data_IF_377349325528
#
_entry.id   IF_377349325528
#
_cell.length_a   1.000
_cell.length_b   1.000
_cell.length_c   1.000
_cell.angle_alpha   90.00
_cell.angle_beta   90.00
_cell.angle_gamma   90.00
#
_symmetry.space_group_name_H-M   'P 1'
#
loop_
_entity.id
_entity.type
_entity.pdbx_description
1 polymer ?
#
# COMPACT_ATOMS: atom_id res chain seq x y z
N UNK A 1 0.37 19.06 -24.02
CA UNK A 1 1.23 19.41 -23.16
C UNK A 1 0.31 18.74 -21.63
N UNK A 2 -0.83 17.40 -22.45
CA UNK A 2 -1.77 16.74 -21.24
C UNK A 2 -1.27 15.17 -21.09
N UNK A 3 -0.58 14.99 -20.96
CA UNK A 3 -0.41 13.07 -21.07
C UNK A 3 0.30 12.78 -19.52
N UNK A 4 1.14 13.83 -18.90
CA UNK A 4 2.03 13.45 -17.52
C UNK A 4 1.34 12.90 -16.50
N UNK A 5 -0.23 13.68 -16.24
CA UNK A 5 -0.66 13.58 -14.75
C UNK A 5 -1.69 12.57 -15.08
N UNK A 6 -1.89 11.97 -16.20
CA UNK A 6 -2.95 10.76 -16.38
C UNK A 6 -1.87 9.49 -15.97
N UNK A 7 -0.55 9.51 -16.57
CA UNK A 7 0.47 8.04 -16.57
C UNK A 7 0.45 7.61 -14.95
N UNK A 8 0.95 8.57 -13.86
CA UNK A 8 0.67 8.19 -12.76
C UNK A 8 -0.35 7.90 -11.94
N UNK A 9 -1.47 8.56 -12.74
CA UNK A 9 -2.82 7.42 -11.95
C UNK A 9 -3.17 5.92 -12.61
N UNK A 10 -2.79 6.18 -13.93
CA UNK A 10 -2.51 5.02 -14.59
C UNK A 10 -1.90 3.80 -14.32
N UNK A 11 -0.78 4.49 -14.06
CA UNK A 11 0.55 3.58 -13.01
C UNK A 11 0.12 2.77 -12.27
N UNK A 12 -0.49 3.93 -11.46
CA UNK A 12 -0.76 2.96 -9.59
C UNK A 12 -1.97 2.09 -10.07
N UNK A 13 -2.96 2.42 -11.05
CA UNK A 13 -4.62 1.45 -11.13
C UNK A 13 -3.47 0.38 -12.05
N UNK A 14 -2.44 0.45 -12.70
CA UNK A 14 -2.15 -0.60 -13.29
C UNK A 14 -1.28 -1.69 -12.83
N UNK A 15 -0.77 -1.37 -11.19
CA UNK A 15 -0.14 -2.10 -10.31
C UNK A 15 -0.97 -2.59 -9.63
N UNK A 16 -2.04 -2.21 -9.51
CA UNK A 16 -3.55 -2.33 -9.00
C UNK A 16 -4.54 -3.45 -9.49
N UNK A 17 -3.78 -3.35 -10.96
CA UNK A 17 -5.13 -4.44 -11.13
C UNK A 17 -6.23 -3.84 -11.71
N UNK A 18 -6.47 -2.18 -11.78
CA UNK A 18 -7.61 -1.88 -12.05
C UNK A 18 -8.02 -1.38 -13.71
N UNK A 19 -8.05 -2.18 -14.30
CA UNK A 19 -8.80 -2.23 -15.81
C UNK A 19 -10.15 -2.81 -15.28
N UNK A 20 -11.13 -2.16 -15.50
CA UNK A 20 -12.82 -2.70 -15.49
C UNK A 20 -12.42 -3.74 -16.67
N UNK A 21 -11.83 -4.52 -16.99
CA UNK A 21 -11.95 -5.53 -18.12
C UNK A 21 -11.99 -7.08 -17.17
N UNK A 22 -13.09 -7.82 -17.28
CA UNK A 22 -12.77 -9.28 -17.01
C UNK A 22 -11.63 -9.87 -16.80
N UNK A 23 -11.10 -9.67 -14.98
CA UNK A 23 -9.63 -9.98 -15.35
C UNK A 23 -9.66 -11.62 -14.79
N UNK A 24 -9.25 -12.53 -16.09
CA UNK A 24 -9.23 -13.81 -15.72
C UNK A 24 -8.36 -14.43 -14.86
N UNK A 25 -7.06 -13.75 -14.73
CA UNK A 25 -6.35 -13.97 -13.97
C UNK A 25 -6.33 -13.49 -12.73
N UNK A 26 -7.28 -12.96 -11.98
CA UNK A 26 -8.30 -12.69 -10.66
C UNK A 26 -8.81 -13.73 -10.56
N UNK A 27 -9.25 -13.94 -10.84
CA UNK A 27 -10.24 -15.41 -10.77
C UNK A 27 -9.57 -16.52 -10.87
N UNK A 28 -8.31 -16.47 -11.80
CA UNK A 28 -7.60 -17.53 -11.49
C UNK A 28 -6.50 -17.90 -10.38
N UNK A 29 -6.25 -16.94 -9.93
CA UNK A 29 -5.50 -16.76 -8.23
C UNK A 29 -6.63 -17.12 -6.97
N UNK A 30 -8.19 -16.53 -6.95
CA UNK A 30 -9.42 -16.63 -6.39
C UNK A 30 -9.64 -17.93 -6.11
N UNK A 31 -9.56 -18.53 -8.02
CA UNK A 31 -9.82 -20.30 -7.80
C UNK A 31 -8.65 -21.18 -7.10
N UNK A 32 -7.25 -20.76 -7.25
CA UNK A 32 -6.32 -21.31 -6.46
C UNK A 32 -5.98 -20.99 -5.07
N UNK A 33 -6.63 -19.81 -4.49
CA UNK A 33 -6.91 -19.67 -3.44
C UNK A 33 -8.09 -20.58 -3.12
N UNK A 34 -9.18 -20.64 -3.32
CA UNK A 34 -10.32 -21.19 -2.63
C UNK A 34 -9.63 -23.14 -2.70
N UNK A 35 -9.15 -23.55 -3.89
CA UNK A 35 -8.86 -25.16 -3.74
C UNK A 35 -8.06 -24.69 -2.92
N UNK A 36 -6.85 -24.24 -2.92
CA UNK A 36 -5.67 -24.02 -0.59
C UNK A 36 -6.77 -24.04 0.21
N UNK A 37 -7.53 -23.24 0.26
CA UNK A 37 -8.13 -23.28 1.44
C UNK A 37 -9.74 -24.65 1.66
N UNK A 38 -9.87 -25.48 0.76
CA UNK A 38 -10.88 -26.44 0.46
C UNK A 38 -9.73 -28.01 1.31
N UNK A 39 -8.50 -27.93 0.66
CA UNK A 39 -7.58 -28.55 1.47
C UNK A 39 -6.96 -28.44 2.73
N UNK A 40 -7.30 -26.64 3.07
CA UNK A 40 -7.01 -26.52 4.42
C UNK A 40 -8.06 -26.55 5.58
N UNK A 41 -8.84 -27.46 5.81
CA UNK A 41 -9.73 -27.93 6.71
C UNK A 41 -9.14 -29.05 7.73
N UNK A 42 -8.21 -28.85 7.98
CA UNK A 42 -7.16 -30.00 8.70
C UNK A 42 -7.27 -29.73 10.36
N UNK A 43 -7.38 -30.55 11.02
CA UNK A 43 -7.21 -30.54 12.46
C UNK A 43 -6.24 -29.72 13.56
N UNK A 44 -5.84 -29.58 14.65
CA UNK A 44 -5.02 -28.51 14.75
C UNK A 44 -3.31 -29.47 14.97
N UNK A 45 -3.20 -30.50 14.88
CA UNK A 45 -2.34 -31.37 14.16
C UNK A 45 -1.74 -31.05 13.28
N UNK A 46 -2.22 -30.31 12.51
CA UNK A 46 -1.27 -30.25 11.16
C UNK A 46 -0.83 -29.06 11.22
N UNK A 47 0.23 -28.60 12.12
CA UNK A 47 0.39 -27.01 11.51
C UNK A 47 1.20 -26.99 10.44
N UNK A 48 2.38 -27.64 10.64
CA UNK A 48 3.45 -28.05 9.55
C UNK A 48 3.23 -27.76 8.29
N UNK A 49 1.57 -28.41 7.54
CA UNK A 49 0.98 -28.25 6.26
C UNK A 49 0.48 -26.88 6.09
N UNK A 50 -0.45 -26.12 7.38
CA UNK A 50 -0.74 -24.85 7.22
C UNK A 50 0.31 -23.68 6.94
N UNK A 51 1.78 -23.83 8.00
CA UNK A 51 2.72 -23.17 7.30
C UNK A 51 3.20 -23.44 6.53
N UNK A 52 3.27 -24.05 5.67
CA UNK A 52 3.93 -24.30 4.06
C UNK A 52 3.09 -23.46 3.07
N UNK A 53 1.61 -22.93 3.45
CA UNK A 53 0.87 -22.34 2.41
C UNK A 53 1.36 -21.08 2.35
N UNK A 54 1.35 -20.57 0.67
CA UNK A 54 2.39 -19.63 0.53
C UNK A 54 1.43 -18.83 -0.82
N UNK A 55 1.47 -17.83 -0.86
CA UNK A 55 0.81 -17.37 -2.14
C UNK A 55 1.09 -17.60 -3.40
N UNK A 56 0.61 -18.07 -4.71
CA UNK A 56 1.22 -18.45 -5.77
C UNK A 56 1.11 -16.99 -6.66
N UNK A 57 2.51 -17.17 -6.77
CA UNK A 57 3.18 -15.69 -8.40
C UNK A 57 3.01 -16.58 -9.22
N UNK A 58 2.94 -15.81 -10.42
CA UNK A 58 3.32 -15.87 -11.63
C UNK A 58 4.61 -15.46 -11.61
N UNK A 59 5.82 -16.44 -12.20
CA UNK A 59 6.59 -15.66 -12.32
C UNK A 59 7.24 -14.83 -13.91
N UNK A 60 6.14 -14.87 -14.56
CA UNK A 60 6.50 -13.54 -15.38
C UNK A 60 6.01 -12.54 -15.11
N UNK A 61 4.71 -12.44 -14.11
CA UNK A 61 4.39 -11.69 -13.14
C UNK A 61 5.25 -10.68 -12.36
N UNK A 62 6.04 -11.53 -12.08
CA UNK A 62 7.35 -11.21 -10.80
C UNK A 62 8.47 -10.52 -11.73
N UNK A 63 8.68 -11.22 -13.00
CA UNK A 63 9.81 -10.37 -13.77
C UNK A 63 9.43 -9.06 -14.55
N UNK A 64 7.87 -9.30 -14.91
CA UNK A 64 7.92 -7.36 -15.26
C UNK A 64 7.59 -6.72 -14.44
N UNK A 65 6.93 -7.03 -13.21
CA UNK A 65 7.03 -5.84 -12.38
C UNK A 65 8.37 -5.56 -11.14
N UNK A 66 9.42 -6.21 -11.67
CA UNK A 66 10.22 -6.44 -11.05
C UNK A 66 11.85 -5.39 -12.31
N UNK A 67 11.05 -5.45 -13.43
CA UNK A 67 11.99 -5.07 -14.78
C UNK A 67 12.14 -3.51 -14.56
N UNK A 68 11.37 -2.82 -13.98
CA UNK A 68 11.42 -1.04 -13.79
C UNK A 68 12.15 -0.79 -12.47
N UNK A 69 13.50 -0.99 -12.89
CA UNK A 69 14.88 -0.61 -11.27
C UNK A 69 14.25 0.80 -10.72
N UNK A 70 14.56 0.95 -9.34
CA UNK A 70 14.74 2.05 -8.37
C UNK A 70 15.11 3.11 -9.01
N UNK A 71 14.37 4.66 -9.12
CA UNK A 71 15.45 5.71 -9.56
C UNK A 71 16.05 6.56 -8.77
N UNK A 72 15.97 6.41 -7.51
CA UNK A 72 16.38 7.13 -6.68
C UNK A 72 17.21 6.16 -5.39
N UNK A 73 16.77 4.85 -5.22
CA UNK A 73 17.37 4.04 -4.11
C UNK A 73 18.45 3.11 -5.17
N UNK A 74 18.72 3.03 -6.44
CA UNK A 74 19.60 2.17 -7.29
C UNK A 74 20.53 1.12 -6.70
N UNK A 75 21.25 1.58 -5.09
CA UNK A 75 22.24 0.89 -4.62
C UNK A 75 21.66 0.42 -3.52
N UNK A 76 20.41 0.20 -2.91
CA UNK A 76 19.28 -0.34 -2.14
C UNK A 76 18.90 -2.03 -2.31
N UNK A 77 19.00 -2.79 -1.89
CA UNK A 77 18.76 -3.81 -1.97
C UNK A 77 16.77 -4.04 -1.15
N UNK A 78 15.99 -5.29 -1.54
CA UNK A 78 15.06 -5.68 -0.47
C UNK A 78 15.46 -5.59 1.12
N UNK A 79 16.77 -6.73 0.92
CA UNK A 79 17.20 -6.96 2.24
C UNK A 79 17.55 -6.14 3.15
N UNK A 80 17.67 -4.86 2.50
CA UNK A 80 18.23 -3.62 3.58
C UNK A 80 17.35 -3.68 4.39
N UNK A 81 15.86 -3.29 3.73
CA UNK A 81 14.78 -3.35 4.68
C UNK A 81 14.65 -4.22 6.08
N UNK A 82 14.57 -3.80 6.92
CA UNK A 82 14.30 -4.77 8.17
C UNK A 82 13.19 -5.20 8.64
N UNK A 83 12.53 -5.83 8.72
CA UNK A 83 10.94 -6.14 8.64
C UNK A 83 10.89 -7.41 9.59
N UNK A 84 9.98 -7.24 10.47
CA UNK A 84 9.83 -8.24 11.31
C UNK A 84 9.50 -9.61 10.12
N UNK A 85 9.54 -10.54 10.47
CA UNK A 85 9.16 -12.08 9.83
C UNK A 85 7.50 -12.17 9.89
N UNK A 86 6.64 -12.23 9.12
CA UNK A 86 5.01 -12.64 8.97
C UNK A 86 4.92 -13.37 10.14
N UNK A 87 3.83 -13.22 11.43
CA UNK A 87 4.01 -14.80 11.71
C UNK A 87 3.30 -15.69 11.15
N UNK A 88 4.23 -16.96 11.75
CA UNK A 88 3.51 -18.00 11.40
C UNK A 88 2.15 -18.13 10.89
N UNK A 89 1.62 -19.11 9.95
CA UNK A 89 0.00 -19.10 9.71
C UNK A 89 -0.89 -19.87 10.69
N UNK A 90 -0.17 -20.84 11.29
CA UNK A 90 -0.85 -21.32 12.44
C UNK A 90 -0.21 -20.81 13.90
N UNK A 91 0.16 -20.05 13.55
CA UNK A 91 0.67 -19.32 15.09
C UNK A 91 -0.53 -18.68 16.53
N UNK A 92 -0.23 -18.76 17.09
CA UNK A 92 -0.75 -18.02 17.95
C UNK A 92 -1.25 -16.40 17.86
N UNK A 93 -0.22 -15.58 17.17
CA UNK A 93 -0.70 -14.50 16.53
C UNK A 93 -1.46 -14.46 15.45
N UNK A 94 -0.87 -15.23 14.76
CA UNK A 94 -1.81 -15.30 13.62
C UNK A 94 -3.28 -15.68 13.97
N UNK A 95 -3.63 -16.71 15.18
CA UNK A 95 -5.24 -16.90 15.25
C UNK A 95 -5.71 -15.66 15.97
N UNK A 96 -4.83 -14.76 16.57
CA UNK A 96 -5.69 -13.32 17.42
C UNK A 96 -5.79 -12.93 16.75
N UNK A 97 -4.92 -12.37 15.75
CA UNK A 97 -5.47 -11.69 14.43
C UNK A 97 -6.77 -11.94 13.36
N UNK A 98 -6.30 -13.55 13.27
CA UNK A 98 -8.02 -13.66 12.67
C UNK A 98 -9.45 -13.74 12.94
N UNK A 99 -9.27 -14.07 14.65
CA UNK A 99 -10.51 -13.49 15.49
C UNK A 99 -10.59 -12.14 15.72
N UNK A 100 -9.75 -11.03 15.57
CA UNK A 100 -10.06 -9.43 15.28
C UNK A 100 -10.57 -9.40 14.01
N UNK A 101 -10.26 -9.58 12.80
CA UNK A 101 -11.02 -9.88 11.77
C UNK A 101 -12.15 -9.85 12.01
N UNK A 102 -12.54 -11.23 12.14
CA UNK A 102 -14.08 -12.09 12.57
C UNK A 102 -14.56 -10.85 13.21
N UNK A 103 -14.18 -10.54 14.31
CA UNK A 103 -14.73 -9.46 15.12
C UNK A 103 -15.15 -8.47 14.87
N UNK A 104 -14.24 -7.48 14.06
CA UNK A 104 -14.24 -6.41 13.09
C UNK A 104 -15.28 -6.70 11.90
N UNK A 105 -15.64 -7.95 11.04
CA UNK A 105 -16.83 -8.12 10.06
C UNK A 105 -17.95 -8.43 10.32
N UNK A 106 -17.84 -8.99 11.98
CA UNK A 106 -19.37 -9.04 12.73
C UNK A 106 -20.02 -7.45 12.98
N UNK A 107 -18.66 -6.49 13.81
CA UNK A 107 -19.47 -5.55 14.15
C UNK A 107 -19.45 -4.43 12.73
N UNK A 108 -19.11 -4.52 12.13
CA UNK A 108 -18.73 -3.63 10.81
C UNK A 108 -20.42 -2.84 10.39
N UNK A 109 -20.47 -1.71 10.40
CA UNK A 109 -21.35 -1.30 9.42
C UNK A 109 -21.49 -0.85 8.28
N UNK A 110 -23.05 -0.62 7.22
CA UNK A 110 -22.60 -0.24 5.83
C UNK A 110 -22.08 1.14 5.82
N UNK A 111 -21.91 1.94 6.42
CA UNK A 111 -21.16 3.04 6.22
C UNK A 111 -19.82 2.64 6.68
N UNK A 112 -18.56 2.04 7.77
CA UNK A 112 -17.95 1.44 7.39
C UNK A 112 -17.19 0.56 6.79
N UNK A 113 -18.08 0.20 5.63
CA UNK A 113 -17.82 -0.58 4.12
C UNK A 113 -17.50 0.36 3.35
N UNK A 114 -18.33 1.23 3.51
CA UNK A 114 -18.45 2.08 2.21
C UNK A 114 -16.93 3.52 2.52
N UNK A 115 -16.89 3.42 3.29
CA UNK A 115 -16.08 4.48 3.66
C UNK A 115 -14.53 3.82 3.76
N UNK A 116 -14.59 2.29 4.04
CA UNK A 116 -12.93 1.52 3.48
C UNK A 116 -13.10 1.05 2.62
N UNK A 117 -13.81 1.07 1.74
CA UNK A 117 -13.79 0.73 0.23
C UNK A 117 -13.61 2.07 -0.90
N UNK A 118 -13.90 3.03 -0.26
CA UNK A 118 -13.55 4.73 -0.40
C UNK A 118 -11.93 4.81 -0.50
N UNK A 119 -11.57 5.04 0.68
CA UNK A 119 -10.38 4.28 0.93
C UNK A 119 -9.36 4.29 0.19
N UNK A 120 -9.26 2.72 0.10
CA UNK A 120 -9.12 1.10 -0.82
C UNK A 120 -9.12 2.34 -2.65
N UNK A 121 -9.87 2.98 -2.80
CA UNK A 121 -9.99 3.10 -4.25
C UNK A 121 -9.72 4.55 -4.78
N UNK A 122 -9.80 5.48 -3.35
CA UNK A 122 -9.18 6.82 -3.77
C UNK A 122 -8.63 7.52 -3.05
N UNK A 123 -7.16 7.55 -3.99
CA UNK A 123 -5.79 8.30 -4.03
C UNK A 123 -5.98 9.90 -4.28
N UNK A 124 -5.87 11.07 -3.04
CA UNK A 124 -6.03 12.10 -3.79
C UNK A 124 -4.63 12.47 -4.43
N UNK A 125 -4.52 13.66 -5.29
CA UNK A 125 -3.23 14.24 -6.06
C UNK A 125 -3.07 15.43 -4.82
N UNK A 126 -1.16 15.48 -5.14
CA UNK A 126 -0.70 16.63 -4.48
C UNK A 126 -1.66 17.90 -4.24
N UNK A 127 -2.27 18.39 -5.39
CA UNK A 127 -3.17 18.96 -5.81
C UNK A 127 -4.46 19.19 -4.77
N UNK A 128 -5.09 18.18 -4.69
CA UNK A 128 -6.05 18.10 -3.83
C UNK A 128 -5.72 17.85 -1.87
N UNK A 129 -4.45 17.43 -1.66
CA UNK A 129 -3.97 17.64 -0.44
C UNK A 129 -3.87 18.74 -0.35
N UNK A 130 -3.21 19.66 -0.76
CA UNK A 130 -2.99 21.33 -0.88
C UNK A 130 -4.27 21.78 -0.62
N UNK A 131 -5.49 21.19 -1.43
CA UNK A 131 -6.89 21.58 -1.02
C UNK A 131 -7.60 21.86 -0.04
N UNK A 132 -7.26 20.15 0.35
CA UNK A 132 -7.83 19.79 1.67
C UNK A 132 -7.72 20.21 3.16
N UNK A 133 -6.26 20.74 2.86
CA UNK A 133 -4.91 21.48 4.73
C UNK A 133 -5.26 22.93 4.07
N UNK A 134 -5.86 23.79 3.52
CA UNK A 134 -6.30 24.95 2.92
C UNK A 134 -5.21 25.75 2.54
N UNK A 135 -4.35 25.34 1.61
CA UNK A 135 -3.40 25.87 1.33
C UNK A 135 -3.59 26.62 0.07
N UNK A 136 -4.57 26.30 -0.96
CA UNK A 136 -5.46 26.42 -2.05
C UNK A 136 -6.39 26.46 -2.45
N UNK A 137 -7.34 27.06 -2.83
CA UNK A 137 -8.76 26.92 -3.08
C UNK A 137 -9.11 26.07 -4.08
N UNK A 138 -8.15 26.24 -5.38
CA UNK A 138 -8.71 25.87 -6.86
C UNK A 138 -7.82 24.38 -7.32
N UNK A 139 -8.14 23.86 -8.03
CA UNK A 139 -6.98 22.68 -8.34
C UNK A 139 -5.62 23.82 -8.96
N UNK A 140 -3.85 22.72 -8.62
CA UNK A 140 -3.28 23.80 -8.99
C UNK A 140 -2.04 22.99 -9.66
N UNK A 141 -1.59 23.26 -10.83
CA UNK A 141 -0.48 22.33 -11.57
C UNK A 141 0.62 22.45 -10.71
N UNK A 142 1.29 21.37 -9.93
CA UNK A 142 2.36 21.02 -9.68
C UNK A 142 3.56 19.83 -10.13
N UNK A 143 4.06 20.08 -11.04
CA UNK A 143 4.75 19.36 -11.88
C UNK A 143 5.88 18.65 -11.90
N UNK A 144 6.58 19.21 -10.56
CA UNK A 144 8.09 18.82 -9.56
C UNK A 144 7.21 18.34 -8.68
N UNK A 145 6.54 18.13 -8.05
CA UNK A 145 5.67 17.32 -7.09
C UNK A 145 5.43 16.10 -8.03
N UNK A 146 4.44 16.06 -8.60
CA UNK A 146 4.15 15.06 -9.42
C UNK A 146 5.15 14.07 -10.04
N UNK A 147 6.53 14.77 -10.64
CA UNK A 147 7.71 14.57 -10.90
C UNK A 147 8.48 13.32 -9.86
N UNK A 148 8.52 13.98 -8.40
CA UNK A 148 8.88 13.77 -7.58
C UNK A 148 7.84 12.39 -6.66
N UNK A 149 6.68 12.60 -7.07
CA UNK A 149 5.74 11.25 -6.31
C UNK A 149 6.38 10.33 -7.32
N UNK A 150 5.94 10.71 -8.75
CA UNK A 150 6.19 9.47 -9.88
C UNK A 150 7.49 8.65 -9.27
N UNK A 151 9.02 9.38 -9.35
CA UNK A 151 9.85 8.04 -8.83
C UNK A 151 9.87 7.44 -7.68
N UNK A 152 9.59 8.36 -6.17
CA UNK A 152 9.09 7.66 -5.77
C UNK A 152 8.03 6.34 -5.38
N UNK A 153 7.06 6.13 -6.29
CA UNK A 153 6.18 5.20 -6.61
C UNK A 153 6.89 4.40 -7.25
N UNK A 154 7.75 4.85 -8.60
CA UNK A 154 8.72 3.85 -9.07
C UNK A 154 9.76 2.74 -8.00
N UNK A 155 10.17 3.34 -6.85
CA UNK A 155 11.20 3.08 -6.10
C UNK A 155 10.10 2.18 -5.27
N UNK A 156 8.77 2.87 -4.65
CA UNK A 156 8.88 2.21 -3.85
C UNK A 156 7.86 0.51 -4.08
N UNK A 157 7.82 0.92 -5.36
CA UNK A 157 6.57 -0.22 -6.06
C UNK A 157 8.06 -1.79 -5.97
N UNK A 158 8.64 -1.24 -6.63
CA UNK A 158 10.08 -2.42 -7.04
C UNK A 158 10.23 -2.86 -5.43
N UNK A 159 10.64 -1.92 -4.40
CA UNK A 159 10.60 -2.67 -3.17
C UNK A 159 9.68 -3.83 -2.57
N UNK A 160 8.16 -2.61 -2.61
CA UNK A 160 7.68 -3.07 -2.16
C UNK A 160 6.93 -4.82 -2.74
N UNK A 161 7.13 -4.95 -3.94
CA UNK A 161 6.96 -6.27 -4.69
C UNK A 161 8.29 -7.05 -4.31
N UNK A 162 9.46 -6.83 -4.23
CA UNK A 162 10.74 -7.84 -3.68
C UNK A 162 9.99 -8.23 -2.38
N UNK A 163 9.41 -7.27 -1.26
CA UNK A 163 9.15 -7.64 -0.30
C UNK A 163 7.81 -9.18 -0.06
N UNK A 164 6.94 -8.65 -1.27
CA UNK A 164 5.86 -9.05 -1.15
C UNK A 164 6.29 -10.82 -2.03
N UNK A 165 7.49 -10.87 -3.00
CA UNK A 165 7.60 -11.77 -3.51
C UNK A 165 8.85 -12.92 -2.26
N UNK A 166 9.22 -12.15 -1.42
CA UNK A 166 10.49 -12.42 -0.78
C UNK A 166 9.48 -13.68 0.59
N UNK A 167 8.28 -13.04 0.82
CA UNK A 167 7.41 -13.28 2.24
C UNK A 167 6.07 -14.10 1.77
N UNK A 168 5.69 -14.10 0.57
CA UNK A 168 4.58 -14.62 -0.23
C UNK A 168 3.28 -14.96 0.83
N UNK A 169 3.05 -14.41 1.75
CA UNK A 169 2.04 -14.83 2.96
C UNK A 169 0.47 -14.29 2.43
N UNK A 170 -0.03 -15.69 3.14
CA UNK A 170 -1.34 -16.05 2.01
C UNK A 170 -1.70 -14.98 2.98
N UNK A 171 -3.23 -14.75 2.53
CA UNK A 171 -4.84 -13.66 2.86
C UNK A 171 -5.60 -14.15 3.98
N UNK A 172 -5.92 -13.16 4.98
CA UNK A 172 -6.72 -13.34 6.22
C UNK A 172 -7.88 -14.74 5.61
N UNK A 173 -8.45 -14.43 4.53
CA UNK A 173 -9.11 -15.19 3.99
C UNK A 173 -9.29 -16.59 3.19
N UNK A 174 -7.96 -17.08 3.55
CA UNK A 174 -7.08 -18.34 2.90
C UNK A 174 -7.15 -19.21 4.00
N UNK A 175 -7.24 -18.40 5.42
CA UNK A 175 -6.45 -19.33 6.69
C UNK A 175 -7.84 -19.09 7.63
N UNK A 176 -8.61 -18.20 7.36
CA UNK A 176 -10.21 -18.59 7.79
C UNK A 176 -10.91 -18.00 6.91
N UNK A 177 -11.95 -19.37 6.03
CA UNK A 177 -12.84 -18.99 5.61
C UNK A 177 -14.07 -18.01 5.99
N UNK A 178 -14.58 -18.12 6.98
CA UNK A 178 -15.30 -17.21 7.52
C UNK A 178 -14.94 -15.95 7.37
N UNK A 179 -13.97 -15.18 7.26
CA UNK A 179 -13.55 -13.55 7.06
C UNK A 179 -14.10 -13.59 5.49
N UNK A 180 -15.15 -12.71 5.30
CA UNK A 180 -15.92 -12.62 3.89
C UNK A 180 -14.83 -11.24 3.31
N UNK A 181 -13.90 -11.41 2.27
CA UNK A 181 -13.24 -10.22 2.11
C UNK A 181 -14.30 -9.40 0.77
N UNK A 182 -14.03 -7.60 1.38
CA UNK A 182 -15.16 -6.97 0.51
C UNK A 182 -14.18 -6.83 -1.21
N UNK A 183 -12.66 -7.01 -1.17
CA UNK A 183 -12.11 -6.55 -2.27
C UNK A 183 -11.21 -7.42 -2.81
N UNK A 184 -10.99 -7.83 -4.13
CA UNK A 184 -10.32 -8.73 -4.62
C UNK A 184 -8.65 -8.41 -4.67
N UNK A 185 -8.30 -9.92 -4.15
CA UNK A 185 -6.83 -9.26 -4.03
C UNK A 185 -5.69 -10.86 -4.87
N UNK A 186 -4.84 -9.54 -5.77
CA UNK A 186 -3.96 -10.22 -7.12
C UNK A 186 -2.52 -10.34 -5.62
N UNK A 187 -2.33 -10.19 -4.90
CA UNK A 187 -1.03 -10.25 -4.46
C UNK A 187 -0.89 -10.86 -2.79
N UNK A 188 0.23 -11.10 -2.28
CA UNK A 188 0.63 -11.57 -1.36
C UNK A 188 -0.01 -10.53 -0.33
N UNK A 189 -0.40 -10.89 1.13
CA UNK A 189 -0.73 -10.19 2.21
C UNK A 189 0.06 -9.34 2.39
N UNK A 190 1.44 -9.79 2.86
CA UNK A 190 2.81 -9.29 3.61
C UNK A 190 3.59 -8.24 2.44
N UNK A 191 4.37 -7.19 2.63
CA UNK A 191 3.86 -6.56 3.77
C UNK A 191 2.44 -5.68 2.97
N UNK A 192 1.41 -4.96 3.61
CA UNK A 192 -0.10 -4.04 2.91
C UNK A 192 0.72 -2.65 2.18
N UNK A 193 0.37 -3.28 0.63
CA UNK A 193 0.30 -2.66 0.07
C UNK A 193 -0.23 -0.83 0.15
N UNK A 194 -1.45 -1.07 0.22
CA UNK A 194 -2.22 0.66 0.44
C UNK A 194 -1.42 1.35 1.19
N UNK A 195 -1.25 0.57 2.44
CA UNK A 195 -0.88 1.24 4.12
C UNK A 195 0.46 1.53 4.09
N UNK A 196 1.26 0.73 2.80
CA UNK A 196 2.70 1.14 2.10
C UNK A 196 2.50 2.79 1.90
N UNK A 197 2.07 2.52 1.02
CA UNK A 197 1.98 4.10 -0.02
C UNK A 197 1.04 5.19 0.73
N UNK A 198 0.53 4.74 2.12
CA UNK A 198 -0.30 5.56 2.43
C UNK A 198 0.77 6.95 3.82
N UNK A 199 1.05 5.63 3.95
CA UNK A 199 2.21 6.24 5.16
C UNK A 199 3.79 6.98 4.21
N UNK A 200 3.97 6.20 3.36
CA UNK A 200 5.60 6.71 2.07
C UNK A 200 4.99 7.92 1.88
N UNK A 201 3.58 8.47 1.48
CA UNK A 201 3.18 9.49 1.09
C UNK A 201 2.52 10.40 2.59
N UNK A 202 2.32 9.98 3.77
CA UNK A 202 2.17 10.57 4.47
C UNK A 202 3.44 11.33 4.95
N UNK A 203 4.67 10.65 5.17
CA UNK A 203 5.99 11.05 5.98
C UNK A 203 6.78 11.82 4.93
N UNK A 204 6.06 11.90 3.53
CA UNK A 204 6.78 13.04 2.96
C UNK A 204 5.70 14.47 2.79
N UNK A 205 4.57 14.44 2.87
CA UNK A 205 3.73 15.55 2.89
C UNK A 205 3.68 16.22 4.42
N UNK A 206 4.20 15.45 5.45
CA UNK A 206 4.51 16.21 6.56
C UNK A 206 5.90 16.81 6.61
N UNK A 207 6.60 17.01 5.78
CA UNK A 207 7.81 17.65 5.77
C UNK A 207 7.73 18.71 4.53
N UNK A 208 6.56 18.79 4.23
CA UNK A 208 6.20 19.79 2.71
C UNK A 208 5.13 20.92 3.72
N UNK A 209 4.35 20.62 5.05
CA UNK A 209 3.07 20.83 5.71
C UNK A 209 3.28 20.52 6.97
N UNK A 210 4.48 20.63 7.57
CA UNK A 210 4.80 20.35 9.18
C UNK A 210 3.30 20.34 9.83
N UNK A 211 2.82 21.15 9.92
CA UNK A 211 1.72 21.77 10.71
C UNK A 211 0.22 20.68 10.64
N UNK A 212 0.40 19.71 9.53
CA UNK A 212 -0.50 19.12 9.02
C UNK A 212 0.02 17.08 9.65
N UNK A 213 1.26 17.47 10.27
CA UNK A 213 1.92 15.91 9.86
C UNK A 213 0.76 15.10 10.85
N UNK A 214 0.59 15.57 12.24
CA UNK A 214 -0.21 14.49 12.47
C UNK A 214 -1.92 13.53 11.83
N UNK A 215 -2.18 14.59 11.14
CA UNK A 215 -3.37 14.42 9.94
C UNK A 215 -2.96 13.88 8.99
N UNK A 216 -1.57 13.53 8.59
CA UNK A 216 -1.35 12.84 7.29
C UNK A 216 -1.16 11.69 8.29
N UNK A 217 -0.42 11.38 9.37
CA UNK A 217 -0.27 10.09 10.13
C UNK A 217 -1.55 9.46 10.33
N UNK A 218 -2.56 10.42 11.01
CA UNK A 218 -3.72 9.39 11.25
C UNK A 218 -4.56 8.77 9.96
N UNK A 219 -4.62 9.51 8.71
CA UNK A 219 -5.37 9.07 7.28
C UNK A 219 -4.42 7.90 6.88
N UNK A 220 -2.96 7.60 7.13
CA UNK A 220 -2.41 6.31 7.22
C UNK A 220 -2.87 5.04 7.77
N UNK A 221 -2.92 5.54 9.42
CA UNK A 221 -3.36 4.89 9.83
C UNK A 221 -4.99 4.30 9.52
N UNK A 222 -5.74 4.95 9.70
CA UNK A 222 -7.11 4.54 8.70
C UNK A 222 -6.92 4.14 7.32
N UNK A 223 -6.21 4.19 7.00
CA UNK A 223 -6.14 3.52 5.77
C UNK A 223 -5.90 1.89 6.28
N UNK A 224 -4.82 1.54 6.91
CA UNK A 224 -3.99 0.38 7.81
C UNK A 224 -5.72 0.07 8.37
N UNK A 225 -6.48 0.46 8.94
CA UNK A 225 -7.84 -0.01 9.48
C UNK A 225 -9.31 -0.38 8.40
N UNK A 226 -9.14 0.37 7.27
CA UNK A 226 -9.61 0.32 6.46
C UNK A 226 -9.38 -1.23 5.61
N UNK A 227 -8.13 -1.50 5.44
CA UNK A 227 -7.92 -3.06 4.97
C UNK A 227 -7.96 -4.48 5.81
N UNK A 228 -8.35 -3.77 7.19
CA UNK A 228 -8.56 -4.93 8.21
C UNK A 228 -10.06 -4.99 8.16
N UNK A 229 -10.37 -3.50 8.07
CA UNK A 229 -12.23 -3.84 8.16
C UNK A 229 -12.69 -4.37 7.05
N UNK A 230 -12.21 -4.30 5.33
CA UNK A 230 -12.39 -5.17 4.50
C UNK A 230 -12.00 -6.72 4.25
N UNK A 231 -11.04 -7.27 5.23
CA UNK A 231 -11.11 -8.49 6.07
C UNK A 231 -9.63 -8.92 4.86
N UNK A 232 -8.76 -8.14 3.77
CA UNK A 232 -7.51 -8.19 2.75
C UNK A 232 -6.40 -8.12 3.59
N UNK A 233 -6.36 -7.57 5.03
CA UNK A 233 -5.46 -7.38 5.73
C UNK A 233 -5.34 -7.69 6.69
N UNK A 234 -4.38 -8.59 7.48
CA UNK A 234 -3.86 -8.43 9.13
C UNK A 234 -3.07 -7.34 9.59
N UNK A 235 -3.50 -6.87 10.77
CA UNK A 235 -2.57 -5.99 11.33
C UNK A 235 -1.35 -6.20 11.04
N UNK A 236 -0.47 -7.16 11.32
CA UNK A 236 0.72 -7.79 11.00
C UNK A 236 1.29 -7.14 10.00
N UNK A 237 0.17 -7.15 8.97
CA UNK A 237 1.04 -6.44 7.38
C UNK A 237 0.88 -4.98 7.59
N UNK A 238 -0.25 -4.82 8.13
CA UNK A 238 -0.18 -2.99 7.91
C UNK A 238 1.13 -2.61 9.13
N UNK A 239 1.35 -3.19 9.94
CA UNK A 239 2.55 -2.69 10.75
C UNK A 239 4.26 -2.52 10.16
N UNK A 240 4.15 -4.01 8.93
CA UNK A 240 5.59 -4.24 8.46
C UNK A 240 5.37 -3.41 7.69
N UNK A 241 4.26 -2.41 6.98
CA UNK A 241 3.99 -1.98 5.67
C UNK A 241 4.53 -0.47 6.27
N UNK A 242 3.95 0.42 7.14
CA UNK A 242 4.18 1.19 8.61
C UNK A 242 6.09 1.19 8.99
N UNK A 243 6.77 0.25 8.90
CA UNK A 243 7.72 0.10 9.26
C UNK A 243 8.95 -0.03 8.06
N UNK A 244 8.41 -0.36 6.91
CA UNK A 244 8.96 -0.63 5.88
C UNK A 244 8.62 1.26 5.10
N UNK A 245 7.56 1.82 5.07
CA UNK A 245 7.94 2.85 4.43
C UNK A 245 8.36 4.08 5.72
N UNK A 246 8.93 3.82 6.92
CA UNK A 246 9.72 4.48 7.92
C UNK A 246 11.00 4.55 7.03
N UNK A 247 11.74 3.40 7.48
CA UNK A 247 13.10 3.25 6.62
C UNK A 247 13.06 3.11 5.49
N UNK A 248 12.05 3.33 4.11
CA UNK A 248 12.13 3.43 2.91
C UNK A 248 12.54 5.19 2.81
N UNK A 249 11.38 5.99 3.69
CA UNK A 249 11.28 7.44 3.14
C UNK A 249 12.82 7.68 4.12
N UNK A 250 13.41 7.45 5.13
CA UNK A 250 14.38 7.68 5.60
C UNK A 250 15.77 7.54 4.44
N UNK A 251 15.85 6.51 4.05
CA UNK A 251 16.70 6.28 2.80
C UNK A 251 16.19 7.07 1.89
N UNK A 252 15.53 7.70 1.10
CA UNK A 252 14.93 9.11 -0.05
C UNK A 252 15.70 10.24 0.68
N UNK A 253 15.35 9.92 2.09
CA UNK A 253 16.04 11.95 2.79
C UNK A 253 17.25 11.70 2.94
N UNK A 254 17.86 10.49 2.40
CA UNK A 254 19.37 10.37 3.02
C UNK A 254 20.21 10.63 1.23
N UNK A 255 19.29 10.41 0.38
CA UNK A 255 19.70 10.30 -1.02
C UNK A 255 19.80 11.89 -1.63
N UNK A 256 21.25 12.41 -2.51
CA UNK A 256 21.45 13.58 -2.69
C UNK A 256 20.30 13.95 -3.46
N UNK A 257 19.97 13.12 -4.74
CA UNK A 257 19.17 13.85 -5.77
C UNK A 257 17.98 13.77 -5.32
N UNK A 258 17.18 13.05 -4.02
CA UNK A 258 16.07 13.07 -3.69
C UNK A 258 15.90 14.41 -3.25
N UNK A 259 16.91 14.73 -2.05
CA UNK A 259 16.92 16.12 -1.64
C UNK A 259 16.81 17.06 -2.07
N UNK A 260 17.32 17.23 -3.34
CA UNK A 260 17.83 18.81 -4.52
C UNK A 260 16.38 18.52 -5.28
N UNK A 261 15.76 17.55 -5.35
CA UNK A 261 14.01 17.05 -6.31
C UNK A 261 13.03 17.93 -4.62
N UNK A 262 13.39 17.50 -3.98
CA UNK A 262 12.56 17.88 -2.46
C UNK A 262 12.52 19.29 -2.28
N UNK A 263 13.31 19.67 -2.53
CA UNK A 263 13.55 21.35 -2.26
C UNK A 263 13.15 21.99 -3.09
N UNK A 264 13.15 21.72 -4.60
CA UNK A 264 12.23 22.51 -5.53
C UNK A 264 11.08 22.26 -5.18
N UNK A 265 10.29 20.83 -4.55
CA UNK A 265 8.97 20.47 -4.46
C UNK A 265 8.82 21.79 -3.27
N UNK A 266 9.33 21.52 -2.91
CA UNK A 266 9.20 22.78 -1.33
C UNK A 266 8.92 24.25 -2.44
N UNK A 267 9.81 24.61 -2.97
CA UNK A 267 9.63 26.06 -3.73
C UNK A 267 8.30 26.14 -4.61
N UNK A 268 8.08 25.25 -5.14
CA UNK A 268 6.99 24.88 -6.37
C UNK A 268 5.39 25.16 -4.63
N UNK A 269 5.52 24.62 -3.67
CA UNK A 269 4.80 25.01 -2.84
C UNK A 269 4.43 26.27 -1.99
N UNK A 270 5.60 26.56 -1.82
CA UNK A 270 5.81 28.20 -1.25
C UNK A 270 5.09 28.90 -1.97
N UNK A 271 5.11 28.87 -3.91
CA UNK A 271 5.27 29.79 -4.77
C UNK A 271 3.53 29.74 -4.92
N UNK A 272 2.82 28.41 -4.98
CA UNK A 272 1.69 28.38 -4.78
C UNK A 272 0.60 28.84 -3.48
N UNK A 273 1.38 28.57 -2.30
CA UNK A 273 0.72 29.00 -0.99
C UNK A 273 0.72 30.44 -0.67
N UNK A 274 1.97 31.41 -1.81
CA UNK A 274 1.65 32.66 -1.39
C UNK A 274 0.54 33.52 -2.64
N UNK A 275 0.46 32.65 -3.38
CA UNK A 275 -0.35 33.65 -4.62
C UNK A 275 -1.45 33.37 -4.31
N UNK A 276 -2.44 32.53 -2.94
CA UNK A 276 -3.49 32.40 -2.50
C UNK A 276 -3.77 33.83 -1.23
N UNK A 277 -2.61 34.31 -0.55
CA UNK A 277 -2.89 34.89 0.43
C UNK A 277 -2.56 36.48 -0.32
N UNK A 278 -2.71 36.09 -1.73
CA UNK A 278 -2.73 37.98 -2.33
C UNK A 278 -3.59 37.77 -3.17
N UNK A 279 -4.59 37.24 -3.55
CA UNK A 279 -6.03 37.44 -4.29
C UNK A 279 -6.83 37.12 -3.20
#
# INVERSE_FOLDING_TARGET
MKKASVFVFLWLLACMGLTYGQDTAGTAIRGHYKILAALSPRPASDHEAVDTLKFPFDRSFATRVLSEKPFYLQHISADDFKLPDPPANSSAQTRAELDYLLALQHHRTPEDVRSSLYMSTVFPTSSDIGRLIGYWSEPEQLPLTDSLFSHVAQDGNYFLWSLKFKYERVRPYVLEPKIHDLEESFASSYPGGHVTYAYIYAYIYRELAPEFADLFVANAYAMAHAREMIGVHYPSDNEAARIFARQFVNMLFRNKKFQEDFQQVKREWEAKRKQVVRN
#
